data_IF_968479661727
#
_entry.id   IF_968479661727
#
_cell.length_a   1.000
_cell.length_b   1.000
_cell.length_c   1.000
_cell.angle_alpha   90.00
_cell.angle_beta   90.00
_cell.angle_gamma   90.00
#
_symmetry.space_group_name_H-M   'P 1'
#
loop_
_entity.id
_entity.type
_entity.pdbx_description
1 polymer ?
#
# COMPACT_ATOMS: atom_id res chain seq x y z
N UNK A 1 -15.73 22.07 -38.45
CA UNK A 1 -16.32 21.98 -36.56
C UNK A 1 -16.37 20.27 -36.55
N UNK A 2 -15.21 20.20 -36.23
CA UNK A 2 -14.98 18.82 -35.65
C UNK A 2 -15.64 18.10 -33.89
N UNK A 3 -16.28 17.48 -33.99
CA UNK A 3 -16.86 17.00 -32.82
C UNK A 3 -15.89 17.00 -31.21
N UNK A 4 -16.49 17.84 -30.25
CA UNK A 4 -15.81 17.40 -28.88
C UNK A 4 -15.84 16.17 -28.72
N UNK A 5 -14.61 15.51 -28.16
CA UNK A 5 -14.33 14.64 -27.53
C UNK A 5 -13.93 15.10 -26.57
N UNK A 6 -14.56 14.64 -25.48
CA UNK A 6 -14.17 14.83 -23.48
C UNK A 6 -12.61 13.71 -23.86
N UNK A 7 -11.43 14.19 -24.45
CA UNK A 7 -10.32 13.70 -23.56
C UNK A 7 -8.91 14.73 -23.38
N UNK A 8 -8.21 14.44 -22.10
CA UNK A 8 -7.31 15.36 -22.20
C UNK A 8 -6.17 15.14 -22.70
N UNK A 9 -5.61 16.12 -23.19
CA UNK A 9 -4.30 15.94 -23.92
C UNK A 9 -3.30 15.48 -23.51
N UNK A 10 -2.92 14.22 -23.42
CA UNK A 10 -1.71 12.97 -23.61
C UNK A 10 -0.40 14.13 -24.23
N UNK A 11 0.07 15.57 -23.97
CA UNK A 11 0.95 15.86 -24.55
C UNK A 11 2.74 14.66 -24.32
N UNK A 12 3.37 14.16 -25.32
CA UNK A 12 4.41 13.35 -25.09
C UNK A 12 5.10 14.52 -25.15
N UNK A 13 6.24 14.50 -24.02
CA UNK A 13 7.87 15.12 -24.24
C UNK A 13 8.74 14.00 -23.86
N UNK A 14 9.45 12.97 -24.46
CA UNK A 14 10.53 12.19 -24.31
C UNK A 14 10.09 11.15 -23.65
N UNK A 15 11.13 10.38 -23.35
CA UNK A 15 10.54 8.59 -23.06
C UNK A 15 10.21 8.68 -21.87
N UNK A 16 9.60 10.00 -20.77
CA UNK A 16 9.36 9.69 -19.83
C UNK A 16 7.65 9.92 -19.32
N UNK A 17 7.47 9.27 -19.38
CA UNK A 17 5.86 8.81 -18.59
C UNK A 17 5.33 9.50 -17.92
N UNK A 18 4.38 10.33 -17.49
CA UNK A 18 3.73 10.77 -16.60
C UNK A 18 2.64 10.74 -16.21
N UNK A 19 2.38 9.81 -15.98
CA UNK A 19 0.71 9.26 -15.47
C UNK A 19 0.59 10.40 -14.45
N UNK A 20 -0.93 10.79 -15.13
CA UNK A 20 -1.73 11.60 -14.46
C UNK A 20 -2.48 11.42 -13.10
N UNK A 21 -2.56 12.58 -12.40
CA UNK A 21 -2.49 12.74 -10.99
C UNK A 21 -3.80 11.91 -10.86
N UNK A 22 -3.91 11.05 -9.47
CA UNK A 22 -5.13 9.94 -9.31
C UNK A 22 -4.80 9.82 -7.53
N UNK A 23 -5.75 10.32 -6.53
CA UNK A 23 -5.70 10.05 -5.20
C UNK A 23 -4.25 10.40 -4.67
N UNK A 24 -3.96 11.42 -3.87
CA UNK A 24 -3.19 12.55 -2.87
C UNK A 24 -3.18 11.53 -1.65
N UNK A 25 -3.72 10.07 -1.21
CA UNK A 25 -4.02 9.06 -0.08
C UNK A 25 -2.88 8.18 -0.30
N UNK A 26 -2.45 7.92 -1.80
CA UNK A 26 -1.96 6.51 -1.93
C UNK A 26 -0.12 6.70 -1.98
N UNK A 27 0.00 8.39 -1.61
CA UNK A 27 1.45 8.65 -1.93
C UNK A 27 2.27 8.66 -0.62
N UNK A 28 1.71 8.22 0.36
CA UNK A 28 2.24 8.11 2.02
C UNK A 28 3.28 7.03 1.94
N UNK A 29 3.64 6.62 0.80
CA UNK A 29 4.73 5.23 0.68
C UNK A 29 5.25 5.03 -0.87
N UNK A 30 5.41 6.18 -1.10
CA UNK A 30 6.05 6.50 -2.69
C UNK A 30 7.59 7.17 -1.98
N UNK A 31 8.42 6.27 -1.53
CA UNK A 31 10.04 6.46 -1.91
C UNK A 31 10.40 5.12 -2.40
N UNK A 32 11.45 4.48 -2.83
CA UNK A 32 11.93 3.47 -3.61
C UNK A 32 13.00 2.80 -2.17
N UNK A 33 12.35 2.85 -1.48
CA UNK A 33 12.82 1.96 -0.16
C UNK A 33 11.92 0.48 -0.17
N UNK A 34 12.32 -0.50 -0.59
CA UNK A 34 10.99 -1.68 -0.39
C UNK A 34 10.98 -1.81 1.06
N UNK A 35 9.07 -1.18 0.99
CA UNK A 35 8.65 -1.70 2.22
C UNK A 35 8.76 -2.92 3.03
N UNK A 36 9.22 -3.34 4.11
CA UNK A 36 9.46 -3.69 4.80
C UNK A 36 8.63 -5.35 4.61
N UNK A 37 7.39 -4.74 4.95
CA UNK A 37 6.13 -5.53 4.22
C UNK A 37 6.17 -5.49 3.61
N UNK A 38 4.99 -6.74 2.51
CA UNK A 38 4.27 -6.95 0.88
C UNK A 38 3.08 -6.14 1.55
N UNK A 39 1.99 -5.70 0.70
CA UNK A 39 0.66 -5.05 0.82
C UNK A 39 0.35 -6.27 1.30
N UNK A 40 -0.21 -7.58 0.43
CA UNK A 40 -0.64 -8.55 0.90
C UNK A 40 -0.12 -9.29 2.51
N UNK A 41 1.06 -9.01 2.64
CA UNK A 41 1.15 -9.11 3.96
C UNK A 41 0.63 -8.69 5.10
N UNK A 42 0.59 -7.45 4.90
CA UNK A 42 -0.23 -6.28 5.63
C UNK A 42 -1.83 -6.86 5.60
N UNK A 43 -1.99 -6.65 4.77
CA UNK A 43 -3.76 -6.92 4.56
C UNK A 43 -3.98 -8.27 5.51
N UNK A 44 -3.24 -9.58 5.52
CA UNK A 44 -3.77 -10.66 5.29
C UNK A 44 -3.28 -10.40 7.22
N UNK A 45 -2.35 -9.59 7.51
CA UNK A 45 -1.80 -9.33 9.22
C UNK A 45 -3.40 -8.54 9.91
N UNK A 46 -3.66 -7.37 8.63
CA UNK A 46 -5.41 -6.84 9.39
C UNK A 46 -6.38 -7.66 9.47
N UNK A 47 -6.20 -8.65 8.95
CA UNK A 47 -7.47 -9.86 8.75
C UNK A 47 -6.88 -10.56 10.16
N UNK A 48 -6.41 -11.38 10.21
CA UNK A 48 -5.81 -12.11 11.37
C UNK A 48 -5.64 -11.48 12.32
N UNK A 49 -5.51 -9.98 12.73
CA UNK A 49 -5.66 -9.40 14.41
C UNK A 49 -6.51 -8.53 14.50
N UNK A 50 -8.14 -8.53 13.46
CA UNK A 50 -8.99 -8.30 13.30
C UNK A 50 -9.22 -6.74 13.31
N UNK A 51 -8.64 -6.17 12.16
CA UNK A 51 -8.66 -4.43 12.34
C UNK A 51 -8.79 -4.38 10.76
N UNK A 52 -8.81 -4.99 9.90
CA UNK A 52 -9.02 -4.98 7.95
C UNK A 52 -9.79 -3.67 8.20
N UNK A 53 -11.22 -4.22 9.14
CA UNK A 53 -12.15 -3.21 8.73
C UNK A 53 -12.04 -1.41 8.93
N UNK A 54 -11.07 -1.46 9.55
CA UNK A 54 -10.60 -0.14 10.31
C UNK A 54 -9.81 0.36 8.52
N UNK A 55 -9.11 -0.73 8.29
CA UNK A 55 -7.85 0.07 7.34
C UNK A 55 -9.06 0.20 5.88
N UNK A 56 -10.04 -0.76 5.92
CA UNK A 56 -10.82 -0.39 4.67
C UNK A 56 -11.88 0.66 4.67
N UNK A 57 -12.02 1.34 5.74
CA UNK A 57 -13.05 2.42 6.27
C UNK A 57 -11.84 3.62 6.12
N UNK A 58 -11.14 3.82 6.91
CA UNK A 58 -10.28 4.85 7.39
C UNK A 58 -8.89 4.27 6.83
N UNK A 59 -8.45 3.77 5.81
CA UNK A 59 -6.95 3.41 5.33
C UNK A 59 -5.95 3.46 6.60
N UNK A 60 -4.86 3.16 5.96
CA UNK A 60 -3.52 2.46 7.21
C UNK A 60 -3.21 3.64 8.47
N UNK A 61 -3.61 4.84 7.79
CA UNK A 61 -3.42 6.25 8.96
C UNK A 61 -4.90 6.35 9.91
N UNK A 62 -5.87 5.20 10.01
CA UNK A 62 -6.90 5.40 11.10
C UNK A 62 -6.61 4.01 12.00
N UNK A 63 -5.95 3.25 11.90
CA UNK A 63 -5.42 1.88 12.89
C UNK A 63 -5.11 2.58 14.56
N UNK A 64 -5.36 1.82 15.42
CA UNK A 64 -4.68 2.43 16.66
C UNK A 64 -3.07 1.90 16.57
N UNK A 65 -2.42 2.92 17.67
CA UNK A 65 -0.61 2.56 18.15
C UNK A 65 -0.68 1.21 18.03
N UNK A 66 -1.74 0.63 18.59
CA UNK A 66 -1.63 -1.24 19.38
C UNK A 66 -1.74 -2.19 18.30
N UNK A 67 -3.02 -1.69 17.41
CA UNK A 67 -2.88 -2.45 16.19
C UNK A 67 -1.52 -2.38 15.47
N UNK A 68 -0.92 -1.40 15.07
CA UNK A 68 0.27 -1.29 14.14
C UNK A 68 1.76 -2.59 15.26
N UNK A 69 1.27 -1.93 16.47
CA UNK A 69 2.15 -2.87 17.41
C UNK A 69 2.05 -4.26 16.92
N UNK A 70 0.47 -4.81 17.31
CA UNK A 70 0.84 -5.98 16.93
C UNK A 70 1.04 -6.94 15.63
N UNK A 71 0.88 -5.80 14.83
CA UNK A 71 0.76 -5.89 13.48
C UNK A 71 2.38 -6.72 13.44
N UNK A 72 3.33 -5.53 13.51
CA UNK A 72 5.00 -5.90 13.50
C UNK A 72 5.36 -6.70 14.50
N UNK A 73 4.94 -7.06 15.58
CA UNK A 73 5.15 -8.06 16.31
C UNK A 73 4.96 -9.45 15.83
N UNK A 74 4.12 -9.52 15.03
CA UNK A 74 3.23 -10.73 14.42
C UNK A 74 3.97 -11.18 13.06
N UNK A 75 4.10 -9.98 12.34
CA UNK A 75 5.54 -10.24 11.02
C UNK A 75 6.79 -10.93 11.45
N UNK A 76 7.31 -10.73 12.73
CA UNK A 76 8.30 -10.80 13.21
C UNK A 76 8.48 -12.19 13.47
N UNK A 77 6.98 -12.43 14.38
CA UNK A 77 6.99 -14.15 14.17
C UNK A 77 7.10 -15.19 13.07
N UNK A 78 6.12 -14.51 12.26
CA UNK A 78 6.16 -15.75 10.79
C UNK A 78 7.86 -15.37 10.19
N UNK A 79 8.43 -14.01 10.30
CA UNK A 79 9.83 -14.28 9.86
C UNK A 79 10.32 -15.27 10.57
N UNK A 80 10.38 -15.12 12.02
CA UNK A 80 11.35 -15.98 12.51
C UNK A 80 11.23 -17.11 12.65
N UNK A 81 9.85 -18.14 12.30
CA UNK A 81 9.37 -19.39 11.95
C UNK A 81 9.96 -19.79 10.46
N UNK A 82 10.06 -18.69 9.65
CA UNK A 82 9.73 -19.41 8.12
C UNK A 82 11.81 -19.34 7.95
N UNK A 83 12.47 -18.39 9.25
CA UNK A 83 14.00 -18.70 9.05
C UNK A 83 14.13 -19.87 9.70
N UNK A 84 13.54 -20.39 11.02
CA UNK A 84 13.60 -21.44 11.49
C UNK A 84 13.08 -23.24 10.44
N UNK A 85 12.23 -22.64 10.27
CA UNK A 85 11.83 -23.86 8.83
C UNK A 85 13.25 -24.23 7.81
N UNK A 86 13.91 -23.19 7.75
CA UNK A 86 14.94 -22.96 6.18
C UNK A 86 16.58 -23.72 6.53
N UNK A 87 16.05 -24.08 8.37
CA UNK A 87 17.75 -24.78 8.53
C UNK A 87 17.39 -26.65 8.73
#
# INVERSE_FOLDING_TARGET
MLHDTGLPAAYYIGSTFIIEQHTREEFVMSRRRRSMMSEELKTELAKELGFYETVEQEGWGGIRAVDAGNMVKRAIQLAEQAAARKL
#
